data_IF_839890495452
#
_entry.id   IF_839890495452
#
_cell.length_a   1.000
_cell.length_b   1.000
_cell.length_c   1.000
_cell.angle_alpha   90.00
_cell.angle_beta   90.00
_cell.angle_gamma   90.00
#
_symmetry.space_group_name_H-M   'P 1'
#
loop_
_entity.id
_entity.type
_entity.pdbx_description
1 polymer ?
#
# COMPACT_ATOMS: atom_id res chain seq x y z
N UNK A 1 -20.22 18.32 -17.91
CA UNK A 1 -19.83 17.76 -16.59
C UNK A 1 -20.61 16.62 -15.98
N UNK A 2 -20.47 15.20 -15.98
CA UNK A 2 -21.30 14.62 -15.61
C UNK A 2 -21.05 14.56 -14.18
N UNK A 3 -22.04 14.24 -12.88
CA UNK A 3 -21.22 14.19 -11.74
C UNK A 3 -22.20 12.26 -11.42
N UNK A 4 -21.88 11.60 -11.32
CA UNK A 4 -21.67 10.44 -10.91
C UNK A 4 -22.19 10.14 -9.33
N UNK A 5 -23.30 10.60 -8.96
CA UNK A 5 -24.17 10.44 -7.72
C UNK A 5 -24.19 8.68 -7.43
N UNK A 6 -22.84 8.50 -6.90
CA UNK A 6 -22.31 7.30 -5.94
C UNK A 6 -23.00 7.17 -4.54
N UNK A 7 -23.86 6.46 -4.12
CA UNK A 7 -24.93 6.21 -2.64
C UNK A 7 -23.61 6.32 -1.64
N UNK A 8 -23.80 7.14 -0.74
CA UNK A 8 -22.61 7.21 0.39
C UNK A 8 -22.11 5.65 1.14
N UNK A 9 -23.02 4.67 0.86
CA UNK A 9 -23.18 3.34 1.91
C UNK A 9 -22.31 2.65 0.69
N UNK A 10 -21.81 3.01 -0.41
CA UNK A 10 -21.38 1.54 -1.53
C UNK A 10 -20.05 2.27 -1.32
N UNK A 11 -19.87 3.77 -0.97
CA UNK A 11 -18.17 4.21 -1.21
C UNK A 11 -17.58 3.79 0.05
N UNK A 12 -18.55 3.69 1.80
CA UNK A 12 -18.41 3.37 2.62
C UNK A 12 -17.80 1.72 2.76
N UNK A 13 -18.09 0.80 1.82
CA UNK A 13 -18.63 -0.59 1.67
C UNK A 13 -17.39 -0.94 0.56
N UNK A 14 -17.30 0.13 -0.35
CA UNK A 14 -15.55 -0.34 -1.38
C UNK A 14 -14.48 0.40 -0.04
N UNK A 15 -14.67 1.20 0.85
CA UNK A 15 -13.34 1.53 1.47
C UNK A 15 -13.21 0.78 2.71
N UNK A 16 -13.92 0.16 3.07
CA UNK A 16 -13.84 -1.04 4.06
C UNK A 16 -13.17 -2.20 3.27
N UNK A 17 -13.64 -2.63 2.22
CA UNK A 17 -13.14 -3.83 1.11
C UNK A 17 -11.47 -3.08 0.74
N UNK A 18 -11.31 -2.15 0.55
CA UNK A 18 -9.59 -1.43 -0.07
C UNK A 18 -9.27 -1.59 1.36
N UNK A 19 -9.49 -1.16 2.42
CA UNK A 19 -8.50 -1.32 4.16
C UNK A 19 -8.15 -2.79 4.02
N UNK A 20 -9.46 -3.88 4.01
CA UNK A 20 -9.00 -4.96 4.30
C UNK A 20 -8.06 -5.59 2.98
N UNK A 21 -7.97 -4.93 2.55
CA UNK A 21 -7.09 -5.42 0.98
C UNK A 21 -6.03 -4.98 1.38
N UNK A 22 -5.75 -3.84 1.39
CA UNK A 22 -4.45 -3.29 1.76
C UNK A 22 -3.71 -3.84 3.51
N UNK A 23 -4.46 -4.36 4.53
CA UNK A 23 -4.56 -5.26 5.26
C UNK A 23 -3.69 -6.37 4.82
N UNK A 24 -3.95 -7.34 3.83
CA UNK A 24 -3.97 -8.22 3.72
C UNK A 24 -2.72 -8.27 3.07
N UNK A 25 -2.74 -7.25 1.67
CA UNK A 25 -1.35 -6.80 0.81
C UNK A 25 -0.20 -6.70 2.25
N UNK A 26 -0.70 -5.94 3.07
CA UNK A 26 0.22 -4.96 3.82
C UNK A 26 1.35 -6.57 4.94
N UNK A 27 0.29 -7.41 5.35
CA UNK A 27 0.77 -8.53 6.01
C UNK A 27 1.32 -9.45 5.37
N UNK A 28 0.87 -9.59 3.55
CA UNK A 28 2.15 -10.47 2.67
C UNK A 28 3.38 -9.89 2.50
N UNK A 29 3.99 -8.99 2.55
CA UNK A 29 4.63 -7.75 2.50
C UNK A 29 5.64 -7.34 4.08
N UNK A 30 4.90 -7.64 4.67
CA UNK A 30 5.94 -8.11 5.99
C UNK A 30 6.43 -9.41 6.30
N UNK A 31 5.95 -10.41 5.69
CA UNK A 31 5.98 -11.47 6.00
C UNK A 31 7.19 -12.26 4.90
N UNK A 32 7.61 -11.38 3.90
CA UNK A 32 8.09 -11.47 3.16
C UNK A 32 9.55 -10.47 3.15
N UNK A 33 9.43 -9.86 3.80
CA UNK A 33 10.44 -8.32 3.95
C UNK A 33 11.95 -8.42 4.13
N UNK A 34 11.89 -9.41 4.88
CA UNK A 34 13.22 -9.39 5.55
C UNK A 34 14.01 -10.43 4.20
N UNK A 35 13.56 -10.95 3.15
CA UNK A 35 13.98 -11.59 1.86
C UNK A 35 13.78 -10.26 0.97
N UNK A 36 13.19 -9.77 1.19
CA UNK A 36 13.01 -8.30 0.36
C UNK A 36 14.43 -7.77 1.12
N UNK A 37 14.63 -6.84 1.53
CA UNK A 37 15.96 -6.14 1.73
C UNK A 37 16.89 -6.89 2.07
N UNK A 38 16.92 -8.05 2.16
CA UNK A 38 18.34 -8.71 2.36
C UNK A 38 18.49 -9.39 0.99
N UNK A 39 18.06 -8.91 -0.03
CA UNK A 39 18.90 -9.01 -1.52
C UNK A 39 20.25 -7.99 -1.56
N UNK A 40 21.77 -9.18 -2.18
CA UNK A 40 22.68 -8.49 -1.81
C UNK A 40 22.97 -8.78 -3.54
N UNK A 41 23.84 -6.95 -3.56
CA UNK A 41 24.15 -6.76 -5.45
C UNK A 41 25.22 -8.21 -5.73
N UNK A 42 24.65 -8.49 -7.13
CA UNK A 42 25.48 -9.18 -7.42
C UNK A 42 26.98 -9.48 -8.28
N UNK A 43 26.76 -8.40 -8.40
CA UNK A 43 28.23 -7.42 -8.71
C UNK A 43 28.85 -5.92 -8.46
N UNK A 44 29.96 -5.55 -8.84
CA UNK A 44 30.23 -4.31 -8.39
C UNK A 44 29.87 -2.70 -9.60
N UNK A 45 28.72 -3.58 -11.00
CA UNK A 45 27.94 -2.46 -11.46
C UNK A 45 26.80 -2.03 -10.69
N UNK A 46 26.38 -0.65 -11.27
CA UNK A 46 25.39 0.05 -10.60
C UNK A 46 24.15 -0.21 -10.74
N UNK A 47 23.90 -1.10 -11.74
CA UNK A 47 22.39 -1.90 -11.53
C UNK A 47 22.12 -2.93 -10.05
N UNK A 48 23.40 -3.34 -10.18
CA UNK A 48 23.51 -4.54 -9.71
C UNK A 48 23.16 -3.78 -7.87
N UNK A 49 23.43 -2.72 -7.68
CA UNK A 49 23.24 -1.63 -6.21
C UNK A 49 21.67 -1.68 -6.18
N UNK A 50 21.11 -1.04 -7.53
CA UNK A 50 20.32 -0.36 -7.59
C UNK A 50 19.03 -1.51 -7.64
N UNK A 51 19.36 -2.17 -8.07
CA UNK A 51 18.48 -3.58 -7.79
C UNK A 51 18.47 -4.01 -6.53
N UNK A 52 19.16 -4.54 -5.72
CA UNK A 52 19.60 -4.60 -4.40
C UNK A 52 18.29 -3.83 -3.97
N UNK A 53 18.39 -2.43 -3.99
CA UNK A 53 17.73 -1.60 -3.09
C UNK A 53 15.74 -1.46 -3.37
N UNK A 54 15.91 -2.07 -4.66
CA UNK A 54 14.06 -2.16 -4.68
C UNK A 54 13.36 -2.86 -3.90
N UNK A 55 13.36 -3.78 -3.34
CA UNK A 55 12.85 -4.21 -2.00
C UNK A 55 12.11 -3.55 -1.01
N UNK A 56 13.37 -2.51 -0.26
CA UNK A 56 13.18 -1.78 0.72
C UNK A 56 12.53 -0.52 -0.09
N UNK A 57 12.44 -0.19 -1.24
CA UNK A 57 11.37 0.62 -1.92
C UNK A 57 10.30 0.41 -2.26
N UNK A 58 10.03 -0.78 -2.45
CA UNK A 58 8.69 -1.46 -2.31
C UNK A 58 8.27 -1.86 -0.78
N UNK A 59 8.85 -2.15 -0.02
CA UNK A 59 8.14 -2.32 1.24
C UNK A 59 7.65 -0.74 2.23
N UNK A 60 8.78 0.16 1.44
CA UNK A 60 8.08 1.64 1.69
C UNK A 60 6.69 1.85 1.13
N UNK A 61 6.61 1.50 -0.08
CA UNK A 61 5.41 2.12 -1.03
C UNK A 61 4.26 0.90 -0.63
N UNK A 62 4.68 0.07 -0.12
CA UNK A 62 3.42 -0.78 0.49
C UNK A 62 2.64 -0.47 1.57
N UNK A 63 3.94 0.43 2.53
CA UNK A 63 3.29 1.08 3.87
C UNK A 63 2.58 1.83 3.50
N UNK A 64 2.97 2.93 2.19
CA UNK A 64 2.39 4.72 2.40
C UNK A 64 1.02 3.69 1.45
N UNK A 65 1.01 2.99 0.62
CA UNK A 65 -0.40 2.54 -0.09
C UNK A 65 -1.40 1.99 1.48
N UNK A 66 -0.53 1.06 2.43
CA UNK A 66 -2.01 0.66 3.22
C UNK A 66 -2.35 1.89 4.13
N UNK A 67 -1.15 3.09 4.24
CA UNK A 67 -1.85 4.34 4.76
C UNK A 67 -3.04 5.39 3.83
N UNK A 68 -2.66 5.40 2.63
CA UNK A 68 -3.65 5.88 2.19
C UNK A 68 -5.28 5.20 1.91
N UNK A 69 -5.03 3.70 1.75
CA UNK A 69 -6.77 2.89 2.25
C UNK A 69 -6.84 3.28 3.66
N UNK A 70 -6.57 3.14 4.53
CA UNK A 70 -6.42 3.47 6.30
C UNK A 70 -7.42 5.16 5.87
N UNK A 71 -6.59 6.23 5.17
CA UNK A 71 -7.35 7.26 5.06
C UNK A 71 -8.49 7.63 4.71
N UNK A 72 -8.86 6.77 3.14
CA UNK A 72 -9.71 6.83 2.51
C UNK A 72 -11.09 6.38 3.53
N UNK A 73 -11.20 4.92 4.11
CA UNK A 73 -11.84 4.22 5.53
C UNK A 73 -12.29 5.35 6.22
N UNK A 74 -11.13 5.96 6.66
CA UNK A 74 -11.37 6.95 7.70
C UNK A 74 -12.55 8.69 7.00
N UNK A 75 -12.27 8.67 6.15
CA UNK A 75 -12.63 9.61 4.79
C UNK A 75 -14.34 9.54 4.95
N UNK A 76 -14.37 8.11 4.79
CA UNK A 76 -15.84 7.73 3.82
C UNK A 76 -16.61 7.28 5.22
N UNK A 77 -15.91 7.42 6.33
CA UNK A 77 -16.96 7.25 7.35
C UNK A 77 -17.66 8.56 8.27
N UNK A 78 -17.31 9.66 8.06
CA UNK A 78 -17.69 10.84 7.93
C UNK A 78 -17.57 11.20 9.88
N UNK A 79 -17.15 11.37 11.24
CA UNK A 79 -17.13 12.83 11.45
C UNK A 79 -16.38 12.54 13.33
N UNK A 80 -15.77 13.90 13.52
CA UNK A 80 -16.17 15.24 13.04
C UNK A 80 -14.24 16.03 13.47
N UNK A 81 -14.51 17.08 12.43
CA UNK A 81 -14.16 17.85 12.82
C UNK A 81 -15.13 19.34 13.55
#
# INVERSE_FOLDING_TARGET
>A
MVVFAVEPAVVGASAVSQAGLAAQHGAGVAGCAAALVGVVPMGEVADSAAFAGVGAAYVSAAGEHARREGRFLMRSRGRPG
#
